data_IF_987756520229
#
_entry.id   IF_987756520229
#
_cell.length_a   1.000
_cell.length_b   1.000
_cell.length_c   1.000
_cell.angle_alpha   90.00
_cell.angle_beta   90.00
_cell.angle_gamma   90.00
#
_symmetry.space_group_name_H-M   'P 1'
#
loop_
_entity.id
_entity.type
_entity.pdbx_description
1 polymer ?
#
# COMPACT_ATOMS: atom_id res chain seq x y z
N UNK A 1 3.20 5.87 20.16
CA UNK A 1 2.91 4.69 19.17
C UNK A 1 1.50 5.42 18.27
N UNK A 2 2.16 5.75 17.07
CA UNK A 2 1.20 6.08 16.12
C UNK A 2 0.46 5.15 15.01
N UNK A 3 0.38 3.88 15.18
CA UNK A 3 0.10 3.39 14.38
C UNK A 3 -1.80 3.06 13.96
N UNK A 4 -1.99 3.21 12.38
CA UNK A 4 -3.12 3.51 12.41
C UNK A 4 -4.12 2.21 11.60
N UNK A 5 -4.74 1.70 11.75
CA UNK A 5 -5.26 0.20 10.32
C UNK A 5 -6.47 1.34 9.70
N UNK A 6 -6.51 0.57 8.11
CA UNK A 6 -7.24 0.91 7.36
C UNK A 6 -7.54 -0.45 6.14
N UNK A 7 -8.34 0.22 5.58
CA UNK A 7 -8.51 -0.68 4.11
C UNK A 7 -8.37 -0.67 2.69
N UNK A 8 -7.46 -1.33 2.06
CA UNK A 8 -7.39 -1.37 0.76
C UNK A 8 -8.48 -2.04 -0.21
N UNK A 9 -8.53 -1.89 -1.48
CA UNK A 9 -9.40 -2.38 -2.77
C UNK A 9 -7.63 -2.17 -3.50
N UNK A 10 -8.32 -3.49 -4.18
CA UNK A 10 -7.37 -4.11 -5.08
C UNK A 10 -7.96 -4.72 -6.18
N UNK A 11 -7.20 -4.36 -7.33
CA UNK A 11 -7.45 -5.51 -8.99
C UNK A 11 -6.42 -5.31 -9.29
N UNK A 12 -6.21 -6.70 -10.21
CA UNK A 12 -5.20 -7.09 -11.01
C UNK A 12 -5.48 -7.97 -11.74
N UNK A 13 -4.48 -8.51 -12.96
CA UNK A 13 -4.40 -9.20 -13.82
C UNK A 13 -2.99 -10.14 -13.66
N UNK A 14 -3.47 -11.39 -14.43
CA UNK A 14 -2.16 -12.60 -14.39
C UNK A 14 -1.95 -12.92 -15.61
N UNK A 15 -1.32 -12.79 -16.41
CA UNK A 15 -1.11 -13.22 -18.11
C UNK A 15 -0.54 -14.00 -17.78
N UNK A 16 -0.40 -15.53 -17.89
CA UNK A 16 0.34 -16.69 -18.54
C UNK A 16 1.00 -16.34 -19.80
N UNK A 17 2.52 -16.96 -18.93
CA UNK A 17 3.83 -16.53 -20.21
C UNK A 17 4.12 -17.52 -20.69
N UNK A 18 3.70 -18.63 -20.11
CA UNK A 18 3.71 -20.18 -20.97
C UNK A 18 2.69 -21.37 -19.93
N UNK A 19 3.01 -22.61 -20.28
CA UNK A 19 2.09 -23.53 -20.25
C UNK A 19 2.68 -24.92 -18.59
N UNK A 20 3.75 -23.72 -18.39
CA UNK A 20 4.46 -24.16 -16.96
C UNK A 20 4.30 -23.72 -15.91
N UNK A 21 2.85 -22.91 -15.77
CA UNK A 21 2.86 -22.29 -14.63
C UNK A 21 3.20 -21.16 -14.34
N UNK A 22 4.16 -20.32 -15.23
CA UNK A 22 4.84 -18.95 -14.98
C UNK A 22 3.86 -17.56 -15.80
N UNK A 23 3.46 -16.71 -15.21
CA UNK A 23 2.52 -15.71 -15.36
C UNK A 23 3.39 -13.88 -15.14
N UNK A 24 3.32 -13.28 -15.95
CA UNK A 24 3.36 -11.47 -15.61
C UNK A 24 2.25 -11.01 -14.66
N UNK A 25 2.33 -10.48 -13.80
CA UNK A 25 1.42 -10.16 -12.86
C UNK A 25 1.02 -8.35 -12.69
N UNK A 26 0.13 -7.76 -12.84
CA UNK A 26 0.01 -6.39 -12.83
C UNK A 26 -1.46 -6.05 -11.95
N UNK A 27 -1.27 -5.32 -10.62
CA UNK A 27 -1.91 -4.74 -9.89
C UNK A 27 -2.10 -3.18 -9.80
N UNK A 28 -3.32 -2.67 -8.87
CA UNK A 28 -3.49 -1.58 -8.69
C UNK A 28 -4.51 -1.56 -7.60
N UNK A 29 -3.70 -1.46 -6.05
CA UNK A 29 -4.58 -0.82 -4.85
C UNK A 29 -4.72 0.38 -4.05
N UNK A 30 -5.88 0.71 -3.65
CA UNK A 30 -6.41 2.27 -3.56
C UNK A 30 -6.28 1.62 -2.17
N UNK A 31 -5.33 2.68 -0.66
CA UNK A 31 -5.51 1.99 0.36
C UNK A 31 -6.52 3.90 0.61
N UNK A 32 -6.89 2.81 1.96
CA UNK A 32 -7.86 4.22 2.55
C UNK A 32 -7.06 4.34 3.86
N UNK A 33 -5.91 5.63 4.28
CA UNK A 33 -5.04 5.84 5.28
C UNK A 33 -5.61 7.11 6.06
N UNK A 34 -5.39 7.21 6.72
CA UNK A 34 -5.48 8.51 7.47
C UNK A 34 -4.56 8.60 8.68
N UNK A 35 -3.08 8.51 8.42
CA UNK A 35 -2.20 8.85 9.43
C UNK A 35 -2.36 10.12 10.62
N UNK A 36 -1.85 9.84 11.45
CA UNK A 36 -1.22 11.55 12.77
C UNK A 36 -0.33 11.38 12.69
N UNK A 37 1.00 12.63 12.26
CA UNK A 37 1.92 13.02 11.84
C UNK A 37 2.25 13.73 13.35
N UNK A 38 2.79 13.44 14.49
CA UNK A 38 3.10 14.73 15.61
C UNK A 38 4.91 14.87 15.63
N UNK A 39 4.99 16.27 15.90
CA UNK A 39 6.33 16.06 16.16
C UNK A 39 6.64 16.90 17.33
N UNK A 40 7.47 17.05 17.74
CA UNK A 40 8.01 17.28 19.17
C UNK A 40 9.36 18.09 18.99
N UNK A 41 9.40 19.02 20.26
CA UNK A 41 10.35 19.54 20.63
C UNK A 41 11.40 19.15 21.81
N UNK A 42 11.86 18.27 22.06
CA UNK A 42 12.58 17.17 23.13
C UNK A 42 11.17 16.74 23.35
N UNK A 43 11.01 16.54 24.76
CA UNK A 43 9.46 15.98 25.35
C UNK A 43 8.17 16.87 24.89
N UNK A 44 8.50 17.91 24.29
CA UNK A 44 6.77 18.77 23.91
C UNK A 44 6.82 18.33 22.67
N UNK A 45 4.73 18.22 22.53
CA UNK A 45 4.16 17.95 21.12
C UNK A 45 4.33 19.31 20.59
N UNK A 46 4.95 20.18 19.94
CA UNK A 46 4.64 21.00 19.17
C UNK A 46 4.14 21.32 17.97
N UNK A 47 3.46 20.55 16.98
CA UNK A 47 2.70 20.01 16.05
C UNK A 47 1.95 18.38 15.42
N UNK A 48 0.75 18.68 15.56
CA UNK A 48 0.24 17.19 15.34
C UNK A 48 -0.75 17.39 13.87
N UNK A 49 -0.36 16.34 13.11
CA UNK A 49 -1.66 17.25 11.60
C UNK A 49 -1.99 16.00 11.63
N UNK A 50 -3.26 15.20 11.03
CA UNK A 50 -3.71 14.32 10.31
C UNK A 50 -3.91 14.78 8.29
N UNK A 51 -3.53 13.55 8.31
CA UNK A 51 -3.29 13.47 6.71
C UNK A 51 -4.03 12.55 6.02
N UNK A 52 -4.99 12.99 5.50
CA UNK A 52 -5.55 11.86 4.12
C UNK A 52 -4.27 11.29 2.87
N UNK A 53 -3.76 10.43 3.47
CA UNK A 53 -2.67 9.92 2.31
C UNK A 53 -2.90 8.93 1.34
N UNK A 54 -4.73 8.01 1.47
CA UNK A 54 -4.67 7.53 0.65
C UNK A 54 -4.43 7.32 -0.88
N UNK A 55 -3.20 6.38 -0.93
CA UNK A 55 -1.91 6.38 -1.80
C UNK A 55 -2.75 5.18 -2.97
N UNK A 56 -2.17 5.68 -3.86
CA UNK A 56 -2.22 4.59 -5.28
C UNK A 56 -1.31 3.47 -5.55
N UNK A 57 -0.89 2.99 -5.30
CA UNK A 57 0.14 2.08 -5.38
C UNK A 57 -0.11 0.50 -6.51
N UNK A 58 0.68 1.16 -7.42
CA UNK A 58 0.59 0.32 -8.53
C UNK A 58 1.93 -0.61 -8.78
N UNK A 59 1.76 -2.14 -8.89
CA UNK A 59 2.89 -3.16 -9.06
C UNK A 59 2.87 -4.36 -10.39
N UNK A 60 4.13 -4.48 -10.67
CA UNK A 60 4.17 -5.54 -11.51
C UNK A 60 5.30 -6.54 -11.26
N UNK A 61 5.56 -7.75 -11.52
CA UNK A 61 6.08 -8.77 -10.74
C UNK A 61 5.82 -9.83 -11.47
N UNK A 62 6.29 -11.32 -11.31
CA UNK A 62 6.04 -12.45 -11.84
C UNK A 62 5.77 -13.53 -10.93
N UNK A 63 4.72 -14.44 -11.59
CA UNK A 63 3.90 -15.19 -10.34
C UNK A 63 4.59 -16.50 -11.02
N UNK A 64 4.79 -17.55 -10.38
CA UNK A 64 4.73 -19.15 -10.63
C UNK A 64 4.02 -19.76 -9.99
N UNK A 65 3.28 -20.94 -10.44
CA UNK A 65 2.01 -21.80 -9.62
C UNK A 65 3.05 -23.18 -9.82
N UNK A 66 3.25 -23.35 -8.68
CA UNK A 66 3.72 -25.45 -8.73
C UNK A 66 2.28 -26.50 -8.58
#
# INVERSE_FOLDING_TARGET
>A
MGDKLGVALQAGIDIPVNDKGLAFSLDAKRYFLRPTATWYAGATPVLKTRHTLDPWVISAGVAFRF
#
